data_IF_392280796210
#
_entry.id   IF_392280796210
#
_cell.length_a   1.000
_cell.length_b   1.000
_cell.length_c   1.000
_cell.angle_alpha   90.00
_cell.angle_beta   90.00
_cell.angle_gamma   90.00
#
_symmetry.space_group_name_H-M   'P 1'
#
loop_
_entity.id
_entity.type
_entity.pdbx_description
1 polymer ?
#
# COMPACT_ATOMS: atom_id res chain seq x y z
N UNK A 1 8.90 -8.36 -7.84
CA UNK A 1 9.11 -6.66 -7.58
C UNK A 1 8.37 -6.09 -6.77
N UNK A 2 6.85 -5.87 -6.79
CA UNK A 2 5.97 -5.52 -5.79
C UNK A 2 5.58 -6.55 -4.46
N UNK A 3 5.76 -8.03 -4.95
CA UNK A 3 5.70 -8.66 -3.78
C UNK A 3 6.29 -8.77 -2.66
N UNK A 4 8.25 -8.23 -3.15
CA UNK A 4 9.02 -8.57 -2.40
C UNK A 4 9.24 -8.15 -0.87
N UNK A 5 8.44 -6.63 -1.01
CA UNK A 5 8.39 -5.26 0.12
C UNK A 5 7.32 -5.83 0.62
N UNK A 6 5.63 -6.32 -0.04
CA UNK A 6 4.61 -6.57 0.86
C UNK A 6 5.25 -7.97 1.71
N UNK A 7 5.41 -9.12 1.44
CA UNK A 7 6.16 -9.89 2.23
C UNK A 7 6.87 -9.51 3.41
N UNK A 8 7.71 -9.10 3.03
CA UNK A 8 9.23 -8.58 4.58
C UNK A 8 7.20 -7.77 5.23
N UNK A 9 6.81 -6.52 4.77
CA UNK A 9 5.77 -6.12 5.57
C UNK A 9 5.12 -7.13 6.30
N UNK A 10 4.70 -8.23 6.04
CA UNK A 10 3.76 -9.12 6.45
C UNK A 10 4.01 -9.59 7.42
N UNK A 11 5.60 -9.89 7.33
CA UNK A 11 6.47 -10.28 8.69
C UNK A 11 6.49 -9.55 9.75
N UNK A 12 6.63 -8.54 9.39
CA UNK A 12 6.67 -7.02 10.76
C UNK A 12 5.39 -6.78 11.40
N UNK A 13 4.61 -6.78 10.04
CA UNK A 13 2.82 -6.69 10.52
C UNK A 13 2.17 -7.48 10.63
N UNK A 14 1.65 -8.45 11.40
CA UNK A 14 1.08 -9.71 11.13
C UNK A 14 -0.14 -9.56 10.48
N UNK A 15 -1.18 -8.50 11.22
CA UNK A 15 -2.33 -7.99 10.68
C UNK A 15 -2.65 -6.87 9.68
N UNK A 16 -1.06 -7.09 8.81
CA UNK A 16 -1.45 -6.45 7.29
C UNK A 16 -2.60 -7.07 6.10
N UNK A 17 -3.64 -6.88 6.21
CA UNK A 17 -4.60 -7.23 5.07
C UNK A 17 -3.63 -6.85 3.74
N UNK A 18 -3.42 -7.55 2.48
CA UNK A 18 -2.77 -7.05 1.41
C UNK A 18 -3.33 -7.44 0.19
N UNK A 19 -4.33 -6.52 -0.94
CA UNK A 19 -5.08 -7.37 -1.44
C UNK A 19 -4.37 -6.78 -3.29
N UNK A 20 -4.23 -6.72 -4.13
CA UNK A 20 -4.03 -6.51 -5.43
C UNK A 20 -5.13 -6.29 -6.59
N UNK A 21 -5.31 -5.11 -7.01
CA UNK A 21 -5.93 -4.88 -8.13
C UNK A 21 -5.72 -4.52 -9.56
N UNK A 22 -5.97 -4.83 -10.25
CA UNK A 22 -6.00 -4.57 -12.14
C UNK A 22 -6.39 -3.25 -12.05
N UNK A 23 -5.84 -2.34 -12.20
CA UNK A 23 -6.39 -0.84 -12.49
C UNK A 23 -7.91 -0.75 -13.98
N UNK A 24 -7.16 -1.69 -14.99
CA UNK A 24 -8.20 -1.90 -15.92
C UNK A 24 -8.69 -2.46 -15.96
N UNK A 25 -9.14 -3.74 -15.13
CA UNK A 25 -10.33 -4.65 -14.91
C UNK A 25 -11.05 -4.20 -13.61
N UNK A 26 -10.57 -3.33 -12.78
CA UNK A 26 -11.08 -1.93 -11.87
C UNK A 26 -10.86 -0.05 -11.98
N UNK A 27 -11.60 0.06 -13.30
CA UNK A 27 -11.42 1.55 -12.92
C UNK A 27 -11.87 2.61 -12.58
N UNK A 28 -12.85 2.09 -11.12
CA UNK A 28 -13.24 2.75 -10.33
C UNK A 28 -12.45 3.44 -9.83
N UNK A 29 -11.75 2.26 -9.31
CA UNK A 29 -10.40 2.46 -7.55
C UNK A 29 -9.49 3.48 -8.18
N UNK A 30 -9.08 3.91 -9.28
CA UNK A 30 -8.51 4.96 -10.08
C UNK A 30 -8.82 6.88 -9.36
N UNK A 31 -10.09 6.99 -9.95
CA UNK A 31 -10.88 8.23 -9.39
C UNK A 31 -11.31 7.85 -7.53
N UNK A 32 -11.67 6.58 -6.92
CA UNK A 32 -11.82 6.91 -5.90
C UNK A 32 -10.65 6.71 -4.86
N UNK A 33 -9.17 6.39 -5.21
CA UNK A 33 -8.52 6.41 -4.43
C UNK A 33 -7.31 7.57 -5.00
N UNK A 34 -7.59 8.52 -5.77
CA UNK A 34 -6.54 9.48 -6.88
C UNK A 34 -5.74 8.86 -7.66
N UNK A 35 -5.38 7.20 -7.60
CA UNK A 35 -4.71 6.44 -8.37
C UNK A 35 -4.71 7.21 -9.82
N UNK A 36 -3.40 8.23 -10.48
CA UNK A 36 -3.60 8.48 -11.53
C UNK A 36 -2.74 7.67 -12.69
N UNK A 37 -1.58 6.63 -12.16
CA UNK A 37 -0.60 5.72 -12.79
C UNK A 37 -0.26 4.58 -11.56
N UNK A 38 -0.21 3.67 -12.69
CA UNK A 38 0.27 2.34 -11.40
C UNK A 38 2.13 1.89 -11.84
N UNK A 39 2.24 1.37 -10.88
CA UNK A 39 2.06 1.18 -9.60
C UNK A 39 1.59 2.45 -8.45
N UNK A 40 1.01 1.93 -8.05
CA UNK A 40 0.46 2.76 -7.03
C UNK A 40 0.05 1.68 -5.32
N UNK A 41 0.49 2.21 -4.10
CA UNK A 41 -0.12 1.50 -2.85
C UNK A 41 -1.39 2.44 -2.37
N UNK A 42 -2.49 1.98 -1.96
CA UNK A 42 -3.48 2.39 -1.28
C UNK A 42 -3.14 1.71 0.47
N UNK A 43 -3.40 2.55 1.37
CA UNK A 43 -3.11 1.23 3.09
C UNK A 43 -4.33 2.78 3.43
N UNK A 44 -5.35 1.95 4.17
CA UNK A 44 -6.68 2.35 4.65
C UNK A 44 -6.96 3.05 3.88
N UNK A 45 -7.39 3.13 2.53
CA UNK A 45 -8.13 4.01 1.60
C UNK A 45 -7.69 5.14 1.31
N UNK A 46 -6.44 5.46 1.67
CA UNK A 46 -5.65 6.62 1.13
C UNK A 46 -4.26 6.34 0.59
N UNK A 47 -4.27 7.13 -0.42
CA UNK A 47 -3.03 7.17 -1.30
C UNK A 47 -1.42 7.69 -0.73
N UNK A 48 -0.53 6.20 -0.47
CA UNK A 48 0.52 6.23 -0.02
C UNK A 48 1.52 6.40 -0.52
N UNK A 49 1.56 6.03 -1.59
CA UNK A 49 2.39 6.03 -2.41
C UNK A 49 1.62 5.80 -4.04
N UNK A 50 2.65 6.52 -4.80
CA UNK A 50 2.53 7.16 -6.47
C UNK A 50 3.17 5.67 -7.42
N UNK A 51 4.48 5.14 -6.84
CA UNK A 51 5.57 4.07 -7.55
C UNK A 51 5.59 2.99 -6.54
N UNK A 52 6.48 2.36 -7.34
CA UNK A 52 6.69 1.45 -5.78
C UNK A 52 7.99 1.91 -4.72
N UNK A 53 7.84 1.80 -3.51
CA UNK A 53 8.90 2.44 -3.21
C UNK A 53 9.64 1.30 -3.10
N UNK A 54 10.90 2.25 -2.26
CA UNK A 54 11.98 1.65 -1.57
C UNK A 54 11.55 0.85 -0.53
N UNK A 55 12.11 -0.50 0.09
CA UNK A 55 11.85 -1.36 1.42
C UNK A 55 11.73 -0.51 2.41
N UNK A 56 12.99 -0.10 2.92
CA UNK A 56 12.89 0.97 4.28
C UNK A 56 11.80 1.68 4.11
N UNK A 57 12.08 2.62 3.38
CA UNK A 57 10.44 3.89 2.84
C UNK A 57 9.17 3.13 3.66
N UNK A 58 8.70 1.83 2.84
CA UNK A 58 7.68 1.05 3.36
C UNK A 58 7.39 1.04 4.26
N UNK A 59 8.35 -0.08 4.95
CA UNK A 59 7.66 -0.40 6.13
C UNK A 59 8.13 0.62 7.30
N UNK A 60 8.92 1.92 7.08
CA UNK A 60 8.65 3.18 8.37
C UNK A 60 7.52 3.67 8.37
N UNK A 61 7.20 3.59 6.92
CA UNK A 61 5.74 4.22 6.58
C UNK A 61 4.43 3.92 7.16
N UNK A 62 4.38 2.17 7.22
CA UNK A 62 3.24 1.46 7.69
C UNK A 62 3.79 1.32 9.17
N UNK A 63 4.91 1.65 9.73
CA UNK A 63 5.21 1.63 11.49
C UNK A 63 4.38 3.41 11.59
N UNK A 64 4.61 4.04 10.97
CA UNK A 64 3.59 5.53 11.09
C UNK A 64 2.17 5.15 11.29
N UNK A 65 2.10 4.41 10.52
CA UNK A 65 0.43 4.10 9.96
C UNK A 65 -0.09 3.64 11.22
N UNK A 66 0.37 2.42 11.53
CA UNK A 66 0.01 1.46 12.60
C UNK A 66 0.07 2.13 14.18
N UNK A 67 0.88 3.32 14.61
CA UNK A 67 0.87 3.75 15.91
C UNK A 67 -0.39 4.73 15.80
N UNK A 68 -0.30 4.89 14.72
CA UNK A 68 -1.72 6.57 14.11
C UNK A 68 -3.24 5.92 14.43
N UNK A 69 -3.09 4.05 14.30
CA UNK A 69 -4.09 3.62 13.89
C UNK A 69 -4.73 3.36 15.27
N UNK A 70 -4.10 3.05 16.16
CA UNK A 70 -4.60 2.58 17.54
C UNK A 70 -4.38 3.41 18.74
N UNK A 71 -4.68 4.86 18.34
CA UNK A 71 -5.20 6.16 19.32
C UNK A 71 -6.95 6.91 19.19
#
# INVERSE_FOLDING_TARGET
MVFSVVDKAKSRFPELEVREWNLAEHPELGPRYGVMATPAIVVNGRLEFRSLPKEHAFLERLAVIARSDGD
#
